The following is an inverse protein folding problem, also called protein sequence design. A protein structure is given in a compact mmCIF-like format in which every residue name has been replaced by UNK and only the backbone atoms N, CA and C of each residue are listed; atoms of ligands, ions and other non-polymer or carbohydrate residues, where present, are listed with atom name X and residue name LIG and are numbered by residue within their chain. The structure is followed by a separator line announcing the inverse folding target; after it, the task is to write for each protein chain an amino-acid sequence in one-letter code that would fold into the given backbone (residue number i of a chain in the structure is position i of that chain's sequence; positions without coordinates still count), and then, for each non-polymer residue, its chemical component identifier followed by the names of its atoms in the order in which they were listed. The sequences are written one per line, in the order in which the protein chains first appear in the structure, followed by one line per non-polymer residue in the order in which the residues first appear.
data_IF_949353722934
#
_entry.id   IF_949353722934
#
_cell.length_a   1.000
_cell.length_b   1.000
_cell.length_c   1.000
_cell.angle_alpha   90.00
_cell.angle_beta   90.00
_cell.angle_gamma   90.00
#
_symmetry.space_group_name_H-M   'P 1'
#
loop_
_entity.id
_entity.type
_entity.pdbx_description
1 polymer ?
#
# COMPACT_ATOMS: atom_id res chain seq x y z
N UNK A 1 24.13 -20.71 -17.70
CA UNK A 1 23.80 -20.70 -16.58
C UNK A 1 22.99 -19.82 -15.26
N UNK A 2 22.13 -19.68 -15.18
CA UNK A 2 21.81 -18.43 -14.45
C UNK A 2 22.28 -17.85 -13.17
N UNK A 3 23.05 -17.30 -12.59
CA UNK A 3 23.17 -17.08 -11.22
C UNK A 3 22.16 -16.53 -10.69
N UNK A 4 21.03 -16.16 -9.91
CA UNK A 4 20.51 -15.66 -9.14
C UNK A 4 21.11 -15.26 -8.16
N UNK A 5 21.25 -13.80 -7.32
CA UNK A 5 21.83 -12.91 -5.97
C UNK A 5 20.71 -13.03 -5.15
N UNK A 6 20.74 -13.65 -4.08
CA UNK A 6 19.53 -13.33 -3.18
C UNK A 6 20.55 -12.77 -1.90
N UNK A 7 19.53 -11.33 -1.35
CA UNK A 7 19.84 -10.70 0.16
C UNK A 7 19.07 -10.93 0.33
N UNK A 8 19.25 -10.94 1.67
CA UNK A 8 18.39 -10.90 3.17
C UNK A 8 18.08 -9.76 3.57
N UNK A 9 16.90 -9.31 4.13
CA UNK A 9 16.91 -8.00 4.87
C UNK A 9 17.54 -7.83 5.86
N UNK A 10 18.18 -7.83 6.23
CA UNK A 10 19.06 -7.25 7.53
C UNK A 10 19.18 -5.53 7.62
N UNK A 11 19.26 -5.24 9.10
CA UNK A 11 19.05 -4.08 9.58
C UNK A 11 19.70 -3.14 9.13
N UNK A 12 20.79 -3.49 8.04
CA UNK A 12 21.97 -2.57 7.28
C UNK A 12 22.17 -2.45 6.31
N UNK A 13 21.23 -1.77 5.57
CA UNK A 13 20.94 -1.65 4.15
C UNK A 13 21.97 -1.16 3.51
N UNK A 14 22.76 -2.06 2.05
CA UNK A 14 23.72 -2.14 1.58
C UNK A 14 22.68 -1.74 0.30
N UNK A 15 23.30 -0.39 -0.27
CA UNK A 15 23.16 0.10 -1.50
C UNK A 15 23.14 -0.46 -3.04
N UNK A 16 21.86 -1.17 -3.23
CA UNK A 16 21.10 -1.49 -4.89
C UNK A 16 20.01 -0.49 -4.71
N UNK A 17 19.65 0.37 -6.30
CA UNK A 17 18.57 0.57 -6.37
C UNK A 17 17.69 0.17 -6.81
N UNK A 18 16.36 0.56 -6.10
CA UNK A 18 15.29 1.14 -6.55
C UNK A 18 13.60 0.35 -6.00
N UNK A 19 13.79 -0.56 -6.08
CA UNK A 19 12.62 -1.16 -5.49
C UNK A 19 12.45 -1.95 -4.47
N UNK A 20 12.99 -2.14 -3.75
CA UNK A 20 13.35 -2.55 -1.95
C UNK A 20 13.12 -1.76 -1.27
N UNK A 21 13.96 -0.75 -1.33
CA UNK A 21 14.25 0.79 -0.83
C UNK A 21 12.57 1.51 -0.72
N UNK A 22 12.56 1.60 -1.80
CA UNK A 22 11.26 2.36 -2.01
C UNK A 22 9.86 1.95 -1.40
N UNK A 23 10.12 0.46 -1.48
CA UNK A 23 8.48 0.08 -1.06
C UNK A 23 8.59 -0.63 1.06
N UNK A 24 10.16 -0.27 1.37
CA UNK A 24 10.71 -0.27 3.00
C UNK A 24 10.53 1.27 3.41
N UNK A 25 10.64 2.29 2.68
CA UNK A 25 10.11 3.64 3.14
C UNK A 25 9.05 4.08 3.09
N UNK A 26 8.40 3.56 2.19
CA UNK A 26 6.43 3.88 2.19
C UNK A 26 5.84 3.01 3.05
N UNK A 27 6.04 1.88 3.38
CA UNK A 27 5.62 1.10 4.45
C UNK A 27 6.97 0.17 5.72
N UNK A 28 6.36 0.34 7.05
CA UNK A 28 7.33 -0.11 7.82
C UNK A 28 7.07 -1.67 7.89
N UNK A 29 8.10 -2.37 8.42
CA UNK A 29 7.75 -3.97 8.73
C UNK A 29 6.41 -4.52 9.14
N UNK A 30 6.02 -3.78 10.37
CA UNK A 30 4.66 -4.01 10.72
C UNK A 30 3.26 -4.33 9.78
N UNK A 31 3.58 -3.64 8.90
CA UNK A 31 2.47 -3.35 7.52
C UNK A 31 2.82 -4.07 6.64
N UNK A 32 4.32 -4.18 6.20
CA UNK A 32 4.84 -5.44 4.95
C UNK A 32 6.11 -5.73 5.58
N UNK A 33 5.93 -7.27 5.53
CA UNK A 33 7.25 -7.56 6.18
C UNK A 33 8.22 -8.73 5.25
N UNK A 34 9.38 -7.78 4.72
CA UNK A 34 10.47 -8.00 3.47
C UNK A 34 11.12 -8.80 4.09
N UNK A 35 11.55 -10.08 3.81
CA UNK A 35 12.68 -11.36 4.34
C UNK A 35 13.70 -10.87 3.13
N UNK A 36 13.69 -11.16 2.19
CA UNK A 36 14.86 -10.47 1.30
C UNK A 36 14.31 -10.28 0.06
N UNK A 37 15.39 -10.23 -1.14
CA UNK A 37 15.22 -9.89 -2.32
C UNK A 37 16.47 -10.86 -3.41
N UNK A 38 15.71 -11.42 -4.51
CA UNK A 38 16.68 -12.13 -5.05
C UNK A 38 16.80 -11.27 -6.53
N UNK A 39 17.72 -11.45 -7.31
CA UNK A 39 17.82 -10.11 -8.25
C UNK A 39 19.08 -11.09 -9.53
N UNK A 40 18.30 -11.35 -11.13
CA UNK A 40 18.62 -11.74 -12.01
C UNK A 40 19.36 -11.09 -12.92
N UNK A 41 20.91 -10.81 -12.85
CA UNK A 41 21.85 -10.19 -13.55
C UNK A 41 22.14 -11.09 -14.98
N UNK A 42 21.71 -11.43 -15.91
CA UNK A 42 20.83 -11.51 -17.31
C UNK A 42 21.07 -10.46 -18.47
N UNK A 43 21.92 -11.08 -19.31
CA UNK A 43 21.73 -9.87 -20.73
C UNK A 43 20.66 -9.74 -21.75
N UNK A 44 19.51 -10.59 -21.27
CA UNK A 44 18.90 -10.53 -22.13
C UNK A 44 17.50 -10.12 -21.42
N UNK A 45 17.26 -9.98 -20.45
CA UNK A 45 16.17 -9.26 -19.59
C UNK A 45 17.04 -8.26 -18.57
N UNK A 46 16.70 -6.99 -18.55
CA UNK A 46 17.44 -6.32 -17.46
C UNK A 46 16.43 -5.85 -16.06
N UNK A 47 17.23 -6.54 -15.04
CA UNK A 47 16.57 -6.12 -13.32
C UNK A 47 15.17 -6.82 -13.14
N UNK A 48 15.50 -8.40 -13.26
CA UNK A 48 14.17 -9.21 -12.47
C UNK A 48 14.26 -9.31 -11.40
N UNK A 49 13.37 -8.35 -10.44
CA UNK A 49 13.30 -8.57 -9.16
C UNK A 49 12.87 -9.46 -8.53
N UNK A 50 13.06 -10.36 -7.54
CA UNK A 50 11.87 -11.05 -6.69
C UNK A 50 12.02 -10.61 -5.38
N UNK A 51 11.02 -10.17 -4.50
CA UNK A 51 10.91 -9.99 -3.57
C UNK A 51 10.47 -11.70 -2.31
N UNK A 52 10.80 -11.47 -1.31
CA UNK A 52 10.74 -12.12 -0.56
C UNK A 52 9.67 -12.04 0.95
N UNK A 53 8.31 -12.33 0.99
CA UNK A 53 7.55 -11.25 2.09
C UNK A 53 7.15 -12.47 2.34
N UNK A 54 6.66 -12.63 4.30
CA UNK A 54 5.57 -13.20 4.69
C UNK A 54 4.77 -13.73 3.61
N UNK A 55 4.20 -14.87 3.91
CA UNK A 55 3.37 -15.51 3.60
C UNK A 55 1.84 -15.72 4.88
N UNK A 56 0.82 -14.71 4.13
CA UNK A 56 -0.66 -14.84 4.85
C UNK A 56 -1.69 -15.70 4.02
N UNK A 57 -2.55 -16.05 4.62
CA UNK A 57 -4.11 -15.90 3.82
C UNK A 57 -4.57 -14.89 3.30
N UNK A 58 -4.99 -15.08 1.90
CA UNK A 58 -5.63 -14.07 0.70
C UNK A 58 -7.07 -13.45 1.76
N UNK A 59 -7.19 -12.31 2.23
CA UNK A 59 -8.26 -11.49 2.19
C UNK A 59 -9.55 -11.82 1.62
N UNK A 60 -10.49 -12.70 1.83
CA UNK A 60 -11.34 -13.46 0.74
C UNK A 60 -12.65 -12.37 1.47
N UNK A 61 -13.90 -12.21 0.80
CA UNK A 61 -14.78 -11.50 1.36
C UNK A 61 -15.83 -12.37 1.80
N UNK A 62 -16.49 -13.96 1.57
CA UNK A 62 -16.83 -14.72 2.39
C UNK A 62 -16.29 -15.14 3.69
N UNK A 63 -14.69 -15.09 3.88
CA UNK A 63 -14.24 -15.48 4.90
C UNK A 63 -14.49 -13.84 6.12
N UNK A 64 -14.44 -12.83 5.53
CA UNK A 64 -14.60 -11.91 5.98
C UNK A 64 -16.51 -11.91 6.83
N UNK A 65 -17.40 -12.38 5.82
CA UNK A 65 -18.02 -12.65 6.58
C UNK A 65 -18.56 -13.94 7.76
N UNK A 66 -17.64 -14.86 7.80
CA UNK A 66 -18.11 -15.50 8.35
C UNK A 66 -17.13 -15.58 9.93
N UNK A 67 -16.31 -14.51 9.70
CA UNK A 67 -15.33 -14.04 10.65
C UNK A 67 -16.24 -13.62 12.25
N UNK A 68 -15.58 -14.10 13.27
CA UNK A 68 -15.89 -13.59 14.74
C UNK A 68 -16.01 -12.35 14.43
N UNK A 69 -16.55 -11.56 15.33
CA UNK A 69 -16.34 -10.07 15.30
C UNK A 69 -15.27 -9.78 16.02
N UNK A 70 -15.00 -10.15 17.01
CA UNK A 70 -13.44 -9.93 17.25
C UNK A 70 -12.65 -10.15 15.78
N UNK A 71 -12.60 -11.14 15.09
CA UNK A 71 -11.65 -10.72 13.80
C UNK A 71 -11.44 -9.77 13.24
N UNK A 72 -12.92 -9.53 13.14
CA UNK A 72 -13.07 -8.29 12.29
C UNK A 72 -12.61 -7.22 12.84
N UNK A 73 -12.59 -6.41 14.36
CA UNK A 73 -12.21 -5.55 14.94
C UNK A 73 -10.81 -5.72 14.86
N UNK A 74 -10.64 -6.77 14.88
CA UNK A 74 -8.72 -6.81 14.78
C UNK A 74 -8.58 -6.59 13.40
N UNK A 75 -8.91 -7.08 12.26
CA UNK A 75 -9.19 -6.58 10.45
C UNK A 75 -9.01 -4.68 10.38
N UNK A 76 -10.25 -4.60 11.04
CA UNK A 76 -10.58 -3.31 11.16
C UNK A 76 -9.65 -2.22 11.83
N UNK A 77 -8.89 -2.34 12.67
CA UNK A 77 -7.91 -1.32 13.63
C UNK A 77 -6.65 -1.78 12.54
N UNK A 78 -6.10 -3.04 12.12
CA UNK A 78 -5.12 -3.22 11.43
C UNK A 78 -5.18 -2.14 10.13
N UNK A 79 -6.11 -1.88 9.52
CA UNK A 79 -6.72 -1.42 8.03
C UNK A 79 -6.88 0.11 8.80
N UNK A 80 -7.15 0.51 9.64
CA UNK A 80 -6.86 1.74 10.25
C UNK A 80 -5.59 2.57 10.31
N UNK A 81 -4.86 1.71 11.04
CA UNK A 81 -3.31 1.87 11.49
C UNK A 81 -3.09 2.30 10.01
N UNK A 82 -3.13 1.38 8.86
CA UNK A 82 -2.57 1.24 7.74
C UNK A 82 -3.19 2.66 6.89
N UNK A 83 -3.96 2.81 7.05
CA UNK A 83 -4.29 4.19 6.43
C UNK A 83 -4.25 5.57 7.46
N UNK A 84 -3.98 5.33 8.74
CA UNK A 84 -3.00 6.59 9.20
C UNK A 84 -1.62 6.70 8.55
N UNK A 85 -0.95 5.97 8.58
CA UNK A 85 0.19 5.61 8.05
C UNK A 85 0.49 6.09 6.37
N UNK A 86 -0.17 5.89 6.31
CA UNK A 86 -0.55 5.99 4.58
C UNK A 86 -0.69 7.92 4.69
N UNK A 87 -1.39 8.29 5.32
CA UNK A 87 -1.66 9.81 5.56
C UNK A 87 -0.88 10.43 5.69
N UNK A 88 -0.09 9.84 7.27
CA UNK A 88 1.09 10.53 7.36
C UNK A 88 2.36 9.89 7.05
N UNK A 89 2.73 9.41 6.01
CA UNK A 89 4.05 8.60 5.89
C UNK A 89 5.00 10.31 5.85
N UNK A 90 6.30 9.37 6.23
CA UNK A 90 7.74 10.49 6.24
C UNK A 90 8.02 11.04 4.72
N UNK A 91 7.45 10.53 3.72
CA UNK A 91 7.74 10.56 2.33
C UNK A 91 6.52 11.84 2.17
N UNK A 92 5.47 12.06 2.53
CA UNK A 92 3.80 12.69 2.28
C UNK A 92 2.90 11.45 2.08
N UNK A 93 1.62 12.64 1.72
CA UNK A 93 0.75 11.50 1.51
C UNK A 93 0.74 10.06 0.51
N UNK A 94 0.53 9.24 0.58
CA UNK A 94 0.67 7.83 0.03
C UNK A 94 -0.77 7.30 -0.73
N UNK A 95 -0.64 7.42 -1.18
CA UNK A 95 -2.15 6.78 -2.34
C UNK A 95 -1.43 5.13 -2.77
N UNK A 96 -2.76 4.14 -2.66
CA UNK A 96 -2.65 2.87 -3.06
C UNK A 96 -3.77 2.66 -4.31
N UNK A 97 -2.78 2.68 -5.45
CA UNK A 97 -3.45 2.54 -6.83
C UNK A 97 -4.60 1.39 -7.06
N UNK A 98 -3.95 0.56 -6.56
CA UNK A 98 -5.01 -0.97 -6.51
C UNK A 98 -5.38 -1.18 -5.31
N UNK A 99 -6.17 -0.49 -4.50
CA UNK A 99 -6.68 -0.20 -3.58
C UNK A 99 -7.63 -1.39 -3.75
N UNK A 100 -7.66 -3.13 -3.65
CA UNK A 100 -8.51 -4.14 -3.60
C UNK A 100 -8.21 -4.80 -2.51
N UNK A 101 -9.19 -5.86 -2.09
CA UNK A 101 -9.01 -7.03 -0.99
C UNK A 101 -7.83 -7.95 -1.43
N UNK A 102 -7.95 -7.99 -2.69
CA UNK A 102 -6.79 -8.96 -3.13
C UNK A 102 -5.02 -8.77 -3.09
N UNK A 103 -5.42 -7.28 -2.68
CA UNK A 103 -3.95 -7.01 -2.50
C UNK A 103 -3.39 -6.86 -0.56
N UNK A 104 -4.44 -7.63 -0.29
CA UNK A 104 -4.25 -8.50 1.67
C UNK A 104 -4.11 -9.60 1.84
N UNK A 105 -3.66 -9.34 2.71
CA UNK A 105 -3.40 -10.72 3.45
C UNK A 105 -3.38 -10.72 5.10
N UNK A 106 -3.79 -11.76 5.45
CA UNK A 106 -4.06 -12.02 6.78
C UNK A 106 -3.25 -12.23 7.77
N UNK A 107 -2.03 -12.16 8.42
CA UNK A 107 -1.02 -13.03 9.54
C UNK A 107 -1.40 -12.49 10.62
N UNK A 108 -1.17 -13.72 11.74
CA UNK A 108 -1.42 -13.78 13.09
C UNK A 108 -2.62 -13.30 12.69
N UNK A 109 -3.47 -12.63 12.46
CA UNK A 109 -5.21 -11.89 12.67
C UNK A 109 -4.72 -10.50 12.32
N UNK A 110 -3.44 -10.16 11.77
CA UNK A 110 -3.82 -8.87 11.83
C UNK A 110 -3.80 -8.46 10.03
N UNK A 111 -4.29 -7.44 9.32
CA UNK A 111 -4.33 -7.04 8.07
C UNK A 111 -3.22 -6.75 7.27
N UNK A 112 -2.12 -7.16 6.45
CA UNK A 112 -1.46 -6.43 5.53
C UNK A 112 -0.96 -6.10 4.26
N UNK A 113 -0.76 -5.61 3.95
CA UNK A 113 -0.76 -5.49 2.33
C UNK A 113 0.72 -5.96 1.37
N UNK A 114 -0.12 -6.88 0.67
CA UNK A 114 0.98 -7.60 -0.21
C UNK A 114 1.64 -6.91 -1.33
N UNK A 115 1.15 -5.67 -1.97
CA UNK A 115 1.62 -4.94 -2.98
C UNK A 115 1.61 -3.87 -3.06
N UNK A 116 2.67 -3.19 -3.39
CA UNK A 116 3.19 -1.89 -3.27
C UNK A 116 3.73 -1.46 -4.51
N UNK A 117 3.70 -1.91 -5.40
CA UNK A 117 4.58 -1.58 -6.68
C UNK A 117 3.83 -0.40 -7.18
N UNK A 118 2.74 0.34 -7.77
CA UNK A 118 1.76 0.85 -7.60
C UNK A 118 1.41 1.83 -6.85
N UNK A 119 2.22 2.44 -5.43
CA UNK A 119 2.24 3.02 -4.59
C UNK A 119 2.51 4.40 -5.13
N UNK A 120 2.06 5.43 -5.14
CA UNK A 120 2.37 6.88 -5.37
C UNK A 120 2.48 7.71 -3.90
N UNK A 121 3.83 8.52 -3.82
CA UNK A 121 3.45 9.98 -2.93
C UNK A 121 2.94 11.28 -3.43
N UNK A 122 2.73 10.58 -5.02
CA UNK A 122 2.42 12.37 -5.52
C UNK A 122 1.23 12.94 -6.03
N UNK A 123 0.86 14.11 -5.14
CA UNK A 123 -0.66 14.46 -5.57
C UNK A 123 -0.63 15.04 -6.70
N UNK A 124 -2.28 14.79 -6.73
CA UNK A 124 -2.56 15.54 -8.33
C UNK A 124 -2.48 17.11 -8.77
N UNK A 125 -1.83 17.71 -9.44
CA UNK A 125 -1.45 18.60 -9.77
C UNK A 125 -2.62 19.72 -10.31
N UNK A 126 -2.60 20.89 -9.71
CA UNK A 126 -4.08 21.98 -9.82
C UNK A 126 -3.50 23.32 -9.97
N UNK A 127 -4.22 23.70 -10.67
CA UNK A 127 -4.49 25.33 -10.66
C UNK A 127 -6.17 26.50 -9.88
N UNK A 128 -6.91 25.33 -9.45
CA UNK A 128 -7.99 25.70 -8.82
C UNK A 128 -8.85 24.83 -8.17
N UNK A 129 -9.87 24.80 -7.36
CA UNK A 129 -10.24 23.62 -6.24
C UNK A 129 -10.72 22.85 -7.41
N UNK A 130 -11.60 23.14 -8.44
CA UNK A 130 -12.47 22.07 -9.53
C UNK A 130 -11.37 21.27 -9.69
N UNK A 131 -10.19 21.36 -10.07
CA UNK A 131 -9.06 20.23 -10.60
C UNK A 131 -8.95 19.16 -9.65
N UNK A 132 -9.33 19.68 -8.39
CA UNK A 132 -9.29 18.67 -7.25
C UNK A 132 -10.55 18.02 -6.77
N UNK A 133 -11.07 17.67 -7.93
CA UNK A 133 -12.59 16.98 -8.01
C UNK A 133 -12.24 15.77 -8.11
N UNK A 134 -12.85 14.89 -6.76
CA UNK A 134 -12.91 13.30 -6.59
C UNK A 134 -14.91 13.10 -6.78
N UNK A 135 -14.77 12.12 -7.93
CA UNK A 135 -16.18 11.37 -8.15
C UNK A 135 -15.91 10.11 -7.06
N UNK A 136 -17.09 9.91 -6.54
CA UNK A 136 -17.40 8.62 -6.29
C UNK A 136 -18.45 8.09 -6.37
N UNK A 137 -19.00 7.23 -6.28
CA UNK A 137 -20.28 6.42 -6.44
C UNK A 137 -21.19 6.74 -5.23
N UNK A 138 -21.10 6.95 -4.45
CA UNK A 138 -21.94 7.88 -3.47
C UNK A 138 -22.06 9.05 -3.04
N UNK A 139 -20.65 9.37 -3.00
CA UNK A 139 -20.76 10.81 -2.79
C UNK A 139 -19.40 11.62 -3.59
N UNK A 140 -19.75 12.78 -3.88
CA UNK A 140 -18.30 13.25 -4.40
C UNK A 140 -17.67 14.90 -3.61
N UNK A 141 -16.53 14.73 -3.74
CA UNK A 141 -15.95 15.67 -2.81
C UNK A 141 -14.64 16.58 -3.75
N UNK A 142 -14.53 18.14 -3.30
CA UNK A 142 -13.88 18.89 -4.04
C UNK A 142 -12.72 19.28 -3.01
N UNK A 143 -11.76 19.22 -2.83
CA UNK A 143 -10.78 19.43 -2.25
C UNK A 143 -9.84 20.42 -2.71
N UNK A 144 -9.36 21.19 -1.44
CA UNK A 144 -8.66 22.39 -1.85
C UNK A 144 -7.17 22.34 -2.85
N UNK A 145 -7.27 23.51 -3.59
CA UNK A 145 -5.75 23.25 -4.35
C UNK A 145 -5.09 23.98 -3.45
N UNK A 146 -3.50 23.74 -3.20
CA UNK A 146 -2.48 24.26 -2.39
C UNK A 146 -1.90 25.51 -3.00
N UNK A 147 -1.14 26.38 -2.59
CA UNK A 147 -0.29 27.34 -2.98
C UNK A 147 1.17 26.62 -4.01
N UNK A 148 1.24 25.26 -3.96
CA UNK A 148 2.16 24.85 -4.40
C UNK A 148 2.01 24.28 -5.86
N UNK A 149 0.31 24.59 -6.47
CA UNK A 149 -0.39 23.64 -7.22
C UNK A 149 -0.48 22.13 -7.30
N UNK A 150 -0.62 21.45 -5.91
CA UNK A 150 -0.87 20.51 -5.65
C UNK A 150 -2.30 20.02 -4.90
N UNK A 151 -3.36 19.59 -5.05
CA UNK A 151 -4.15 19.13 -4.43
C UNK A 151 -4.19 18.79 -3.03
N UNK A 152 -4.90 19.01 -1.81
CA UNK A 152 -4.54 18.43 -0.21
C UNK A 152 -5.35 17.56 -0.11
N UNK A 153 -4.66 16.80 0.02
CA UNK A 153 -4.93 15.30 0.74
C UNK A 153 -6.35 14.36 0.19
N UNK A 154 -5.17 14.41 -1.48
CA UNK A 154 -6.78 13.52 -2.20
C UNK A 154 -6.10 12.52 -2.26
N UNK A 155 -4.56 11.73 -1.82
CA UNK A 155 -4.30 10.52 -1.67
C UNK A 155 -5.04 10.20 -0.32
N UNK A 156 -5.11 10.92 0.73
CA UNK A 156 -5.31 10.27 2.04
C UNK A 156 -6.66 9.98 1.76
N UNK A 157 -7.79 10.92 1.09
CA UNK A 157 -9.50 10.62 1.21
C UNK A 157 -9.64 9.67 0.05
N UNK A 158 -8.40 9.38 -1.07
CA UNK A 158 -8.68 8.58 -2.29
C UNK A 158 -8.68 6.88 -1.10
N UNK A 159 -7.51 6.37 -0.63
CA UNK A 159 -7.65 5.56 0.40
C UNK A 159 -8.43 5.38 1.47
N UNK A 160 -9.11 6.55 2.06
CA UNK A 160 -10.40 6.37 2.36
C UNK A 160 -11.72 5.95 2.34
N UNK A 161 -11.60 6.37 1.17
CA UNK A 161 -12.94 5.88 0.30
C UNK A 161 -13.03 4.79 0.06
N UNK A 162 -11.58 3.89 -0.47
CA UNK A 162 -11.52 2.63 -1.43
C UNK A 162 -11.76 1.50 0.34
N UNK A 163 -10.73 1.91 1.01
CA UNK A 163 -11.06 1.01 2.22
C UNK A 163 -12.21 1.08 2.81
N UNK A 164 -13.20 2.14 2.60
CA UNK A 164 -14.88 2.11 3.25
C UNK A 164 -15.78 1.43 2.14
N UNK A 165 -15.39 1.49 0.91
CA UNK A 165 -16.11 0.52 -0.29
C UNK A 165 -15.75 -0.94 -0.20
N UNK A 166 -14.31 -1.13 -0.03
CA UNK A 166 -13.66 -2.53 -0.18
C UNK A 166 -13.90 -3.56 0.84
N UNK A 167 -13.96 -2.90 2.26
CA UNK A 167 -13.89 -3.81 3.42
C UNK A 167 -14.82 -3.22 3.77
N UNK A 168 -14.80 -1.79 4.71
CA UNK A 168 -15.69 -1.64 6.21
C UNK A 168 -16.97 -1.62 5.75
N UNK A 169 -17.90 -1.98 4.62
CA UNK A 169 -19.23 -1.57 3.99
C UNK A 169 -19.31 -3.47 4.24
N UNK A 170 -18.47 -3.86 4.28
CA UNK A 170 -18.79 -5.51 4.46
C UNK A 170 -18.11 -6.12 5.80
N UNK A 171 -17.20 -5.34 6.65
CA UNK A 171 -16.98 -5.87 8.48
C UNK A 171 -17.96 -5.66 9.11
#
# INVERSE_FOLDING_TARGET
MLRKKCLLCTSSSEKHKSVPRYVTLILPCDFFQLYGYCYQDSNDIPDTLTAITELGSPLEMIQLLQTSWEDRFRICLSLVRLLHYLAHSPLGSVTLLDFRPRQFVIVDGELKVTDLDDASIEESSCTSNSDCFMEFPARNFTLPCSVEGRCQNMNEMRNLYNAYRYMISSL
#
